data_IF_437752923282
#
_entry.id   IF_437752923282
#
_cell.length_a   1.000
_cell.length_b   1.000
_cell.length_c   1.000
_cell.angle_alpha   90.00
_cell.angle_beta   90.00
_cell.angle_gamma   90.00
#
_symmetry.space_group_name_H-M   'P 1'
#
loop_
_entity.id
_entity.type
_entity.pdbx_description
1 polymer ?
#
# COMPACT_ATOMS: atom_id res chain seq x y z
N UNK A 1 -33.50 5.96 -2.73
CA UNK A 1 -33.00 4.97 -1.11
C UNK A 1 -32.03 4.40 -1.90
N UNK A 2 -30.94 4.47 -1.89
CA UNK A 2 -29.33 3.51 -2.44
C UNK A 2 -29.86 2.12 -1.77
N UNK A 3 -30.20 1.07 -2.03
CA UNK A 3 -30.14 -0.14 -1.90
C UNK A 3 -28.84 -0.02 -1.09
N UNK A 4 -28.65 -1.14 0.05
CA UNK A 4 -27.09 -1.11 0.22
C UNK A 4 -27.29 -2.73 0.10
N UNK A 5 -26.49 -2.96 -1.45
CA UNK A 5 -26.57 -4.77 -1.63
C UNK A 5 -26.29 -5.52 -0.90
N UNK A 6 -26.44 -6.43 -0.25
CA UNK A 6 -26.47 -7.63 0.53
C UNK A 6 -24.82 -7.93 0.62
N UNK A 7 -24.39 -7.55 1.64
CA UNK A 7 -22.78 -8.31 1.74
C UNK A 7 -22.39 -9.54 1.49
N UNK A 8 -21.88 -9.41 0.32
CA UNK A 8 -20.99 -10.73 -0.07
C UNK A 8 -19.76 -10.67 0.64
N UNK A 9 -19.44 -11.67 1.61
CA UNK A 9 -18.25 -12.40 2.63
C UNK A 9 -17.65 -13.54 1.92
N UNK A 10 -16.15 -12.92 1.40
CA UNK A 10 -15.69 -14.38 1.18
C UNK A 10 -14.66 -15.02 1.99
N UNK A 11 -14.50 -15.85 2.55
CA UNK A 11 -14.13 -16.47 3.84
C UNK A 11 -12.91 -17.64 3.25
N UNK A 12 -13.02 -18.32 1.68
CA UNK A 12 -12.11 -19.12 1.30
C UNK A 12 -11.16 -18.39 0.07
N UNK A 13 -9.84 -19.27 -0.30
CA UNK A 13 -9.18 -18.59 -1.17
C UNK A 13 -9.80 -19.25 -2.50
N UNK A 14 -10.75 -20.28 -2.43
CA UNK A 14 -11.27 -20.60 -4.09
C UNK A 14 -12.39 -19.62 -4.35
N UNK A 15 -13.52 -19.38 -3.00
CA UNK A 15 -14.57 -18.01 -3.47
C UNK A 15 -13.92 -17.02 -3.69
N UNK A 16 -12.52 -16.82 -2.99
CA UNK A 16 -11.77 -14.89 -3.87
C UNK A 16 -11.41 -15.67 -5.20
N UNK A 17 -10.80 -16.58 -5.42
CA UNK A 17 -10.34 -16.87 -7.08
C UNK A 17 -11.74 -17.15 -8.02
N UNK A 18 -12.84 -17.33 -7.80
CA UNK A 18 -13.53 -17.50 -8.20
C UNK A 18 -14.28 -16.22 -8.54
N UNK A 19 -14.65 -15.18 -7.64
CA UNK A 19 -14.91 -13.96 -7.90
C UNK A 19 -14.03 -13.07 -8.50
N UNK A 20 -12.72 -12.85 -8.57
CA UNK A 20 -11.33 -12.50 -9.40
C UNK A 20 -11.79 -12.85 -10.94
N UNK A 21 -12.18 -14.19 -11.12
CA UNK A 21 -12.31 -14.46 -12.78
C UNK A 21 -13.44 -13.89 -13.18
N UNK A 22 -14.68 -13.90 -12.37
CA UNK A 22 -15.80 -13.17 -12.75
C UNK A 22 -15.63 -11.71 -12.96
N UNK A 23 -14.50 -10.73 -11.94
CA UNK A 23 -14.56 -9.52 -11.67
C UNK A 23 -13.87 -9.38 -13.26
N UNK A 24 -12.53 -10.14 -13.93
CA UNK A 24 -12.09 -9.82 -14.57
C UNK A 24 -13.11 -10.05 -16.33
N UNK A 25 -13.85 -11.43 -16.18
CA UNK A 25 -14.90 -11.19 -17.34
C UNK A 25 -15.56 -10.27 -17.56
N UNK A 26 -16.54 -9.47 -16.32
CA UNK A 26 -16.76 -8.67 -16.52
C UNK A 26 -16.02 -7.20 -17.02
N UNK A 27 -14.77 -7.02 -16.58
CA UNK A 27 -14.28 -5.90 -16.91
C UNK A 27 -13.89 -6.07 -18.06
N UNK A 28 -13.59 -6.91 -18.86
CA UNK A 28 -13.29 -7.26 -20.37
C UNK A 28 -14.97 -6.78 -21.05
N UNK A 29 -15.46 -7.19 -20.64
CA UNK A 29 -17.12 -6.35 -21.12
C UNK A 29 -16.93 -4.91 -21.32
N UNK A 30 -16.04 -4.07 -20.89
CA UNK A 30 -16.35 -2.78 -20.41
C UNK A 30 -17.36 -2.29 -20.13
N UNK A 31 -17.31 -1.03 -19.41
CA UNK A 31 -17.86 -0.31 -18.02
C UNK A 31 -19.23 -0.54 -18.78
N UNK A 32 -18.73 0.34 -20.02
CA UNK A 32 -20.19 1.07 -21.17
C UNK A 32 -20.94 -0.04 -21.64
N UNK A 33 -20.52 -1.33 -21.46
CA UNK A 33 -21.41 -2.81 -22.09
C UNK A 33 -21.83 -3.43 -21.07
N UNK A 34 -21.83 -3.50 -19.75
CA UNK A 34 -22.62 -4.21 -18.75
C UNK A 34 -24.32 -3.23 -18.52
N UNK A 35 -24.90 -4.48 -18.26
CA UNK A 35 -26.10 -3.62 -18.39
C UNK A 35 -26.25 -4.01 -16.84
N UNK A 36 -27.39 -3.37 -16.10
CA UNK A 36 -27.35 -2.31 -14.40
C UNK A 36 -27.04 -3.88 -13.76
N UNK A 37 -27.93 -4.92 -13.81
CA UNK A 37 -27.30 -5.93 -12.95
C UNK A 37 -26.05 -6.02 -13.04
N UNK A 38 -25.75 -6.56 -14.01
CA UNK A 38 -23.73 -6.69 -14.53
C UNK A 38 -23.10 -5.83 -13.65
N UNK A 39 -23.45 -4.32 -13.39
CA UNK A 39 -22.87 -3.35 -12.78
C UNK A 39 -22.97 -3.44 -11.31
N UNK A 40 -23.96 -4.07 -10.55
CA UNK A 40 -24.73 -3.97 -9.47
C UNK A 40 -24.07 -5.14 -9.29
N UNK A 41 -23.65 -6.23 -9.73
CA UNK A 41 -23.03 -7.56 -9.48
C UNK A 41 -21.16 -7.28 -9.33
N UNK A 42 -21.01 -6.48 -9.61
CA UNK A 42 -19.30 -6.05 -10.01
C UNK A 42 -19.32 -5.45 -8.94
N UNK A 43 -19.86 -3.97 -8.63
CA UNK A 43 -20.01 -3.39 -7.13
C UNK A 43 -19.74 -4.22 -6.09
N UNK A 44 -20.43 -5.64 -5.81
CA UNK A 44 -21.23 -6.41 -5.11
C UNK A 44 -19.32 -7.03 -4.48
N UNK A 45 -19.43 -7.64 -5.58
CA UNK A 45 -18.00 -8.27 -5.76
C UNK A 45 -16.34 -7.53 -5.56
N UNK A 46 -16.73 -6.54 -6.32
CA UNK A 46 -15.34 -5.80 -6.05
C UNK A 46 -15.22 -5.42 -4.18
N UNK A 47 -16.48 -4.91 -3.79
CA UNK A 47 -16.57 -4.49 -2.00
C UNK A 47 -15.67 -6.01 -1.53
N UNK A 48 -16.77 -7.20 -2.24
CA UNK A 48 -16.32 -8.29 -1.17
C UNK A 48 -14.91 -9.00 -1.26
N UNK A 49 -14.38 -9.04 -2.43
CA UNK A 49 -12.52 -8.97 -3.25
C UNK A 49 -12.33 -8.10 -1.78
N UNK A 50 -12.32 -6.54 -2.22
CA UNK A 50 -11.09 -5.70 -1.27
C UNK A 50 -11.40 -5.87 0.04
N UNK A 51 -12.55 -6.80 1.07
CA UNK A 51 -12.40 -6.87 2.36
C UNK A 51 -11.60 -8.82 2.38
N UNK A 52 -11.83 -8.99 1.48
CA UNK A 52 -11.09 -10.48 1.74
C UNK A 52 -9.42 -10.20 1.48
N UNK A 53 -9.11 -9.73 0.64
CA UNK A 53 -7.70 -8.84 0.53
C UNK A 53 -7.09 -8.12 1.92
N UNK A 54 -7.93 -7.19 2.53
CA UNK A 54 -7.62 -6.38 3.61
C UNK A 54 -7.10 -7.66 4.52
N UNK A 55 -8.07 -8.89 4.70
CA UNK A 55 -7.99 -9.43 6.03
C UNK A 55 -6.71 -10.93 5.78
N UNK A 56 -6.49 -11.00 4.13
CA UNK A 56 -5.50 -11.94 3.69
C UNK A 56 -4.05 -11.89 3.15
N UNK A 57 -4.27 -10.60 2.62
CA UNK A 57 -3.25 -10.14 1.36
C UNK A 57 -2.91 -8.51 1.85
N UNK A 58 -2.33 -9.07 3.15
CA UNK A 58 -2.03 -7.10 4.17
C UNK A 58 -0.78 -6.92 3.31
N UNK A 59 -0.70 -6.23 2.31
CA UNK A 59 0.77 -5.10 2.05
C UNK A 59 1.61 -5.51 3.28
N UNK A 60 2.67 -5.61 2.88
CA UNK A 60 3.49 -6.62 3.78
C UNK A 60 4.30 -5.15 4.18
N UNK A 61 3.94 -4.81 5.03
CA UNK A 61 4.62 -3.55 6.06
C UNK A 61 5.81 -3.43 5.86
N UNK A 62 6.68 -2.52 5.86
CA UNK A 62 8.28 -2.72 5.95
C UNK A 62 8.80 -3.55 7.31
N UNK A 63 9.84 -4.41 6.93
CA UNK A 63 9.94 -4.56 7.98
C UNK A 63 11.48 -4.24 8.66
N UNK A 64 11.85 -3.05 7.78
CA UNK A 64 13.01 -1.96 8.50
C UNK A 64 12.35 -0.91 8.34
N UNK A 65 13.41 0.11 8.68
CA UNK A 65 13.39 1.53 8.41
C UNK A 65 13.88 1.99 7.15
N UNK A 66 14.69 1.39 6.19
CA UNK A 66 15.06 1.71 5.34
C UNK A 66 13.74 0.96 4.11
N UNK A 67 12.81 0.14 4.44
CA UNK A 67 11.91 0.27 3.25
C UNK A 67 10.83 1.16 3.86
N UNK A 68 10.54 1.21 4.97
CA UNK A 68 9.49 2.36 5.73
C UNK A 68 10.03 3.74 4.68
N UNK A 69 11.26 3.93 4.68
CA UNK A 69 11.53 5.32 3.87
C UNK A 69 11.54 4.96 2.59
N UNK A 70 11.55 3.94 1.74
CA UNK A 70 11.07 3.78 0.37
C UNK A 70 9.68 3.95 -0.07
N UNK A 71 8.57 3.23 0.94
CA UNK A 71 7.35 3.14 0.79
C UNK A 71 6.96 4.71 1.05
N UNK A 72 7.94 5.48 2.16
CA UNK A 72 7.11 7.29 2.48
C UNK A 72 7.76 8.24 1.20
N UNK A 73 8.99 7.50 0.34
CA UNK A 73 9.20 8.11 -1.00
C UNK A 73 8.67 8.12 -1.97
N UNK A 74 7.89 6.20 -2.50
CA UNK A 74 6.86 5.86 -3.37
C UNK A 74 5.21 7.51 -2.82
N UNK A 75 5.16 7.04 -1.83
CA UNK A 75 4.03 7.67 -1.48
C UNK A 75 3.96 9.31 -1.99
N UNK A 76 4.58 10.02 -1.58
CA UNK A 76 5.17 10.86 -1.95
C UNK A 76 5.47 11.42 -3.54
N UNK A 77 5.62 10.12 -4.20
CA UNK A 77 6.22 10.27 -5.76
C UNK A 77 6.91 11.29 -5.79
N UNK A 78 8.02 11.21 -4.80
CA UNK A 78 9.91 12.15 -5.09
C UNK A 78 10.45 11.16 -5.61
N UNK A 79 12.10 11.76 -5.98
CA UNK A 79 13.23 10.40 -6.41
C UNK A 79 13.91 11.13 -5.05
N UNK A 80 14.93 9.87 -5.20
CA UNK A 80 16.05 9.73 -3.81
C UNK A 80 16.82 11.21 -3.61
N UNK A 81 17.41 11.93 -4.77
CA UNK A 81 17.89 13.01 -4.45
C UNK A 81 16.98 14.21 -3.68
N UNK A 82 15.10 13.85 -4.04
CA UNK A 82 14.57 15.41 -3.21
C UNK A 82 14.15 14.81 -1.95
N UNK A 83 14.18 13.29 -1.77
CA UNK A 83 14.31 12.44 0.04
C UNK A 83 14.94 12.80 0.41
N UNK A 84 16.51 12.91 -0.10
CA UNK A 84 18.05 13.52 1.00
C UNK A 84 17.88 14.70 1.10
N UNK A 85 17.57 15.87 0.14
CA UNK A 85 17.16 16.96 0.81
C UNK A 85 16.31 17.59 1.65
N UNK A 86 14.80 16.71 1.71
CA UNK A 86 13.72 16.96 2.57
C UNK A 86 14.64 16.27 3.74
N UNK A 87 15.22 15.17 4.10
CA UNK A 87 15.79 14.67 5.16
C UNK A 87 16.98 15.64 5.92
N UNK A 88 17.54 16.60 4.68
CA UNK A 88 18.51 17.06 4.93
C UNK A 88 20.54 16.61 5.26
N UNK A 89 20.12 15.23 4.15
CA UNK A 89 21.48 14.53 3.79
C UNK A 89 21.76 14.64 2.53
N UNK A 90 23.09 14.45 2.28
CA UNK A 90 23.74 14.00 0.90
C UNK A 90 23.17 12.75 0.47
N UNK A 91 22.91 12.88 -0.78
CA UNK A 91 22.42 11.70 -1.75
C UNK A 91 23.38 10.68 -1.48
N UNK A 92 24.31 10.35 -0.95
CA UNK A 92 25.47 9.55 -1.18
C UNK A 92 25.10 9.01 0.41
N UNK A 93 25.19 9.96 1.34
CA UNK A 93 24.58 9.60 2.60
C UNK A 93 23.88 8.87 2.83
N UNK A 94 22.30 9.18 2.08
CA UNK A 94 20.98 8.54 2.27
C UNK A 94 21.14 7.18 1.34
N UNK A 95 21.33 7.12 0.57
CA UNK A 95 21.99 5.85 -0.33
C UNK A 95 22.85 4.23 0.62
N UNK A 96 23.65 5.32 1.20
CA UNK A 96 24.60 4.28 2.01
C UNK A 96 23.33 3.95 3.40
N UNK A 97 22.83 4.47 3.57
CA UNK A 97 21.86 4.67 4.44
C UNK A 97 20.75 3.55 4.21
N UNK A 98 20.19 3.45 3.37
CA UNK A 98 19.08 2.91 2.24
C UNK A 98 19.45 1.25 2.01
N UNK A 99 20.52 1.07 1.67
CA UNK A 99 21.47 -0.12 1.77
C UNK A 99 22.41 -0.85 2.67
N UNK A 100 22.10 -0.42 3.53
CA UNK A 100 22.53 -0.93 5.02
C UNK A 100 24.23 -0.95 5.38
N UNK A 101 24.72 0.36 4.28
CA UNK A 101 26.51 0.08 4.30
C UNK A 101 26.72 1.40 5.48
N UNK A 102 25.65 1.86 5.87
CA UNK A 102 25.72 3.14 7.44
C UNK A 102 24.86 3.28 7.82
N UNK A 103 24.93 3.25 9.38
CA UNK A 103 24.10 3.47 9.83
C UNK A 103 23.72 4.70 10.18
N UNK A 104 22.28 4.58 10.82
CA UNK A 104 21.23 6.17 10.87
C UNK A 104 22.18 7.03 12.03
N UNK A 105 22.65 8.17 12.14
CA UNK A 105 22.69 9.15 13.21
C UNK A 105 21.38 9.61 13.51
N UNK A 106 21.44 10.08 15.24
CA UNK A 106 20.25 10.47 15.40
C UNK A 106 19.74 11.59 14.83
N UNK A 107 20.15 12.45 14.30
CA UNK A 107 19.75 13.97 13.23
C UNK A 107 19.11 13.21 12.01
N UNK A 108 19.87 12.18 11.26
CA UNK A 108 18.80 11.20 10.49
C UNK A 108 17.12 10.85 10.77
N UNK A 109 17.60 10.13 12.17
CA UNK A 109 15.96 9.49 12.85
C UNK A 109 15.22 10.49 13.11
N UNK A 110 15.66 11.88 13.56
CA UNK A 110 14.90 12.79 14.34
C UNK A 110 14.08 13.40 12.79
N UNK A 111 14.79 13.81 11.97
CA UNK A 111 14.70 13.78 10.15
C UNK A 111 13.69 12.92 10.11
N UNK A 112 13.72 11.52 9.97
CA UNK A 112 12.89 10.38 9.32
C UNK A 112 11.35 10.93 10.76
N UNK A 113 11.63 11.08 11.16
CA UNK A 113 10.30 11.26 12.49
C UNK A 113 9.50 12.62 12.00
N UNK A 114 10.27 13.21 11.92
CA UNK A 114 9.48 15.09 11.98
C UNK A 114 9.01 14.98 10.05
N UNK A 115 10.10 14.54 9.05
CA UNK A 115 9.73 14.94 7.57
C UNK A 115 9.03 13.91 7.23
N UNK A 116 9.30 12.56 8.10
CA UNK A 116 8.34 11.99 6.57
C UNK A 116 7.10 11.22 7.89
N UNK A 117 6.69 11.71 9.01
CA UNK A 117 6.19 11.17 9.80
C UNK A 117 5.50 10.03 10.53
N UNK A 118 6.91 8.97 9.89
CA UNK A 118 6.59 7.81 10.60
C UNK A 118 7.02 7.66 12.55
N UNK A 119 6.52 6.51 12.86
CA UNK A 119 6.23 6.56 14.38
C UNK A 119 7.41 6.39 15.02
N UNK A 120 7.77 6.76 15.84
CA UNK A 120 8.74 7.31 16.76
C UNK A 120 9.14 5.34 17.35
N UNK A 121 8.02 4.40 18.09
CA UNK A 121 8.28 3.14 18.59
C UNK A 121 8.93 2.14 17.04
N UNK A 122 8.34 2.61 15.62
CA UNK A 122 8.52 1.86 14.63
C UNK A 122 10.06 2.23 14.01
N UNK A 123 10.55 3.56 14.44
CA UNK A 123 11.79 3.77 14.12
C UNK A 123 13.02 2.65 14.90
N UNK A 124 12.48 2.94 16.49
CA UNK A 124 13.20 2.32 17.49
C UNK A 124 13.42 1.00 17.15
N UNK A 125 12.44 0.44 17.26
CA UNK A 125 12.23 -1.02 17.03
C UNK A 125 12.95 -1.23 15.77
N UNK A 126 13.94 -0.54 15.01
CA UNK A 126 14.07 -1.05 13.46
C UNK A 126 15.35 -0.16 12.49
N UNK A 127 16.05 0.55 14.23
CA UNK A 127 17.31 0.93 14.15
C UNK A 127 18.40 0.36 14.63
#
# INVERSE_FOLDING_TARGET
>A
MKKTPTSLVLSTEREYKEVMERIDFLMRKGERNLNEAESQELDVIAIAAENYEKRHYQLPMPQSLEEMIELKRFEKRIKQKELARILEVTESKLSQILNKKREPDIQFIKNVYMKLEIDAKFILDHV
#
